data_IF_048014404136
#
_entry.id   IF_048014404136
#
_cell.length_a   1.000
_cell.length_b   1.000
_cell.length_c   1.000
_cell.angle_alpha   90.00
_cell.angle_beta   90.00
_cell.angle_gamma   90.00
#
_symmetry.space_group_name_H-M   'P 1'
#
loop_
_entity.id
_entity.type
_entity.pdbx_description
1 polymer ?
#
# COMPACT_ATOMS: atom_id res chain seq x y z
N UNK A 1 55.27 -8.05 -58.87
CA UNK A 1 55.04 -9.08 -58.85
C UNK A 1 54.11 -9.12 -57.00
N UNK A 2 53.18 -8.75 -56.98
CA UNK A 2 52.92 -8.18 -55.59
C UNK A 2 51.83 -9.42 -55.08
N UNK A 3 52.18 -10.00 -54.51
CA UNK A 3 51.02 -11.22 -53.85
C UNK A 3 50.03 -10.95 -52.73
N UNK A 4 48.92 -10.63 -53.34
CA UNK A 4 47.28 -10.43 -52.85
C UNK A 4 47.14 -11.18 -51.67
N UNK A 5 47.43 -11.43 -50.37
CA UNK A 5 47.05 -12.35 -49.00
C UNK A 5 45.32 -11.85 -48.91
N UNK A 6 44.31 -12.99 -49.11
CA UNK A 6 42.99 -12.82 -49.52
C UNK A 6 42.77 -13.68 -47.90
N UNK A 7 42.17 -12.63 -47.03
CA UNK A 7 42.07 -13.30 -45.68
C UNK A 7 40.35 -13.49 -45.70
N UNK A 8 40.39 -14.63 -45.38
CA UNK A 8 39.40 -15.42 -45.43
C UNK A 8 38.65 -15.42 -43.84
N UNK A 9 37.41 -14.51 -43.00
CA UNK A 9 37.38 -14.27 -42.44
C UNK A 9 35.74 -14.94 -42.17
N UNK A 10 36.49 -16.61 -41.26
CA UNK A 10 35.02 -17.23 -40.94
C UNK A 10 34.14 -16.67 -40.22
N UNK A 11 32.89 -15.94 -40.08
CA UNK A 11 32.36 -15.31 -39.32
C UNK A 11 31.41 -16.65 -38.77
N UNK A 12 31.84 -17.34 -37.72
CA UNK A 12 30.95 -18.27 -37.01
C UNK A 12 29.59 -17.70 -36.38
N UNK A 13 28.79 -17.51 -36.93
CA UNK A 13 27.32 -17.02 -36.66
C UNK A 13 27.17 -18.61 -35.27
N UNK A 14 26.86 -18.14 -34.07
CA UNK A 14 26.62 -18.84 -32.92
C UNK A 14 25.12 -18.84 -33.23
N UNK A 15 24.30 -19.26 -33.71
CA UNK A 15 22.95 -19.61 -33.41
C UNK A 15 22.95 -20.12 -31.93
N UNK A 16 22.64 -18.99 -31.04
CA UNK A 16 21.97 -19.60 -29.66
C UNK A 16 20.26 -20.21 -30.14
N UNK A 17 20.28 -21.14 -30.29
CA UNK A 17 18.82 -21.94 -30.41
C UNK A 17 18.83 -21.77 -28.87
N UNK A 18 17.70 -21.21 -28.11
CA UNK A 18 16.96 -20.98 -26.96
C UNK A 18 15.91 -22.54 -27.36
N UNK A 19 16.17 -23.55 -26.96
CA UNK A 19 15.34 -24.59 -26.47
C UNK A 19 14.41 -24.33 -25.45
N UNK A 20 13.50 -24.06 -25.77
CA UNK A 20 12.50 -23.56 -24.66
C UNK A 20 12.24 -25.00 -24.06
N UNK A 21 12.40 -25.80 -23.55
CA UNK A 21 11.88 -26.98 -22.45
C UNK A 21 10.55 -26.50 -21.70
N UNK A 22 9.89 -26.82 -22.51
CA UNK A 22 8.50 -26.44 -21.87
C UNK A 22 8.24 -27.85 -21.31
N UNK A 23 7.95 -28.01 -20.51
CA UNK A 23 7.43 -29.06 -19.36
C UNK A 23 6.61 -29.70 -20.24
N UNK A 24 6.88 -30.84 -20.99
CA UNK A 24 5.52 -31.58 -20.98
C UNK A 24 5.63 -32.43 -20.47
N UNK A 25 4.47 -31.97 -19.49
CA UNK A 25 3.71 -32.99 -19.14
C UNK A 25 2.68 -33.86 -19.76
N UNK A 26 2.63 -35.27 -20.21
CA UNK A 26 1.57 -35.67 -21.08
C UNK A 26 2.19 -36.78 -22.40
N UNK A 27 2.88 -37.81 -22.29
CA UNK A 27 3.28 -38.79 -22.82
C UNK A 27 1.46 -39.32 -23.42
N UNK A 28 2.02 -40.20 -24.64
CA UNK A 28 0.52 -40.48 -24.80
C UNK A 28 -0.33 -41.37 -23.84
N UNK A 29 0.10 -41.91 -22.92
CA UNK A 29 -0.40 -42.49 -21.97
C UNK A 29 -0.27 -41.84 -20.53
N UNK A 30 -0.05 -40.88 -20.05
CA UNK A 30 -0.02 -40.20 -18.98
C UNK A 30 -1.03 -38.56 -18.39
N UNK A 31 -1.84 -38.97 -17.44
CA UNK A 31 -2.77 -38.17 -16.77
C UNK A 31 -2.37 -36.36 -17.45
N UNK A 32 -3.36 -35.84 -17.81
CA UNK A 32 -2.94 -34.41 -18.07
C UNK A 32 -2.35 -33.53 -17.01
N UNK A 33 -1.23 -32.91 -17.52
CA UNK A 33 -0.70 -32.09 -15.73
C UNK A 33 -1.44 -31.29 -14.99
N UNK A 34 -1.43 -31.57 -13.48
CA UNK A 34 -2.27 -31.18 -12.50
C UNK A 34 -1.63 -29.67 -12.09
N UNK A 35 -1.85 -28.99 -12.55
CA UNK A 35 -1.05 -27.60 -12.11
C UNK A 35 -2.55 -26.73 -11.00
N UNK A 36 -1.67 -26.24 -9.65
CA UNK A 36 -1.96 -26.27 -8.67
C UNK A 36 -1.92 -24.45 -7.98
N UNK A 37 -3.12 -23.66 -9.02
CA UNK A 37 -2.59 -22.25 -8.09
C UNK A 37 -3.68 -21.51 -8.33
N UNK A 38 -4.02 -20.31 -7.29
CA UNK A 38 -5.11 -19.45 -6.99
C UNK A 38 -4.47 -18.00 -7.46
N UNK A 39 -5.32 -17.27 -7.44
CA UNK A 39 -5.65 -15.77 -7.12
C UNK A 39 -5.92 -15.29 -6.08
N UNK A 40 -5.25 -14.28 -5.12
CA UNK A 40 -5.65 -13.45 -4.72
C UNK A 40 -5.74 -12.27 -4.65
N UNK A 41 -7.03 -11.51 -4.72
CA UNK A 41 -6.91 -9.81 -5.08
C UNK A 41 -7.81 -9.28 -3.72
N UNK A 42 -6.91 -8.07 -3.34
CA UNK A 42 -7.27 -7.71 -2.39
C UNK A 42 -7.10 -6.11 -2.63
N UNK A 43 -8.35 -4.98 -2.60
CA UNK A 43 -8.88 -3.96 -3.05
C UNK A 43 -9.15 -3.29 -1.68
N UNK A 44 -9.12 -2.14 -1.31
CA UNK A 44 -9.74 -1.21 -0.47
C UNK A 44 -10.67 0.33 -1.79
N UNK A 45 -11.40 0.71 -0.67
CA UNK A 45 -12.75 1.32 -1.21
C UNK A 45 -12.17 2.78 -1.29
N UNK A 46 -12.53 3.49 -1.53
CA UNK A 46 -12.31 4.91 -1.82
C UNK A 46 -12.99 5.66 -1.33
N UNK A 47 -12.43 6.56 0.05
CA UNK A 47 -13.24 7.20 0.79
C UNK A 47 -14.33 8.02 -0.16
N UNK A 48 -15.40 7.95 0.23
CA UNK A 48 -16.69 8.69 -0.59
C UNK A 48 -17.20 8.11 -1.76
N UNK A 49 -16.72 7.24 -2.20
CA UNK A 49 -17.13 6.51 -3.48
C UNK A 49 -17.51 5.22 -3.09
N UNK A 50 -17.86 4.58 -4.79
CA UNK A 50 -18.03 3.00 -4.23
C UNK A 50 -16.95 2.01 -5.34
N UNK A 51 -15.43 2.97 -5.81
CA UNK A 51 -14.79 2.37 -6.40
C UNK A 51 -13.67 2.10 -5.18
N UNK A 52 -13.29 0.43 -6.22
CA UNK A 52 -12.21 -0.11 -5.47
C UNK A 52 -11.16 -0.48 -5.77
N UNK A 53 -10.08 0.19 -5.48
CA UNK A 53 -8.24 0.08 -5.62
C UNK A 53 -7.39 -0.91 -5.05
N UNK A 54 -6.77 -1.37 -5.55
CA UNK A 54 -5.86 -2.19 -4.96
C UNK A 54 -4.70 -0.95 -3.53
N UNK A 55 -4.39 0.06 -4.08
CA UNK A 55 -3.75 0.68 -2.96
C UNK A 55 -4.17 2.41 -2.98
N UNK A 56 -4.41 2.99 -2.03
CA UNK A 56 -4.27 4.18 -2.02
C UNK A 56 -2.93 5.20 -0.76
N UNK A 57 -2.29 5.62 -1.53
CA UNK A 57 -1.21 6.58 -1.36
C UNK A 57 -1.74 8.07 -0.34
N UNK A 58 -0.34 8.00 -0.22
CA UNK A 58 -0.51 10.15 0.75
C UNK A 58 -0.99 10.74 -0.07
N UNK A 59 -1.28 10.84 -1.45
CA UNK A 59 -1.90 11.96 -2.36
C UNK A 59 -3.19 11.34 -3.13
N UNK A 60 -3.82 10.45 -2.72
CA UNK A 60 -4.94 10.18 -2.66
C UNK A 60 -6.35 10.35 -1.47
N UNK A 61 -7.32 10.25 -1.81
CA UNK A 61 -8.24 10.96 -0.67
C UNK A 61 -8.05 9.94 0.57
N UNK A 62 -7.93 10.56 1.78
CA UNK A 62 -7.74 10.03 2.90
C UNK A 62 -8.77 9.48 3.73
N UNK A 63 -8.97 8.65 4.75
CA UNK A 63 -9.69 8.29 5.62
C UNK A 63 -9.46 9.60 6.92
N UNK A 64 -10.49 9.00 7.23
CA UNK A 64 -10.55 10.27 8.89
C UNK A 64 -10.46 9.16 10.24
N UNK A 65 -10.10 9.65 11.04
CA UNK A 65 -10.50 9.01 12.39
C UNK A 65 -12.15 8.64 12.63
N UNK A 66 -12.56 7.39 13.09
CA UNK A 66 -14.13 6.72 13.00
C UNK A 66 -14.70 6.70 12.07
N UNK A 67 -14.18 6.80 10.76
CA UNK A 67 -14.88 6.57 9.65
C UNK A 67 -14.54 4.95 9.41
N UNK A 68 -15.59 4.37 8.29
CA UNK A 68 -16.04 2.84 7.77
C UNK A 68 -14.60 2.85 6.51
N UNK A 69 -14.21 2.30 6.48
CA UNK A 69 -13.64 1.53 5.20
C UNK A 69 -14.24 -0.16 4.44
N UNK A 70 -14.11 -0.09 3.57
CA UNK A 70 -14.50 -1.41 2.96
C UNK A 70 -13.66 -1.70 2.21
N UNK A 71 -13.10 -3.16 2.66
CA UNK A 71 -12.35 -4.25 1.57
C UNK A 71 -13.30 -4.60 0.99
N UNK A 72 -12.60 -5.18 -0.14
CA UNK A 72 -12.69 -6.50 -1.23
C UNK A 72 -12.04 -7.77 -1.19
N UNK A 73 -12.01 -8.79 -0.94
CA UNK A 73 -11.16 -9.66 -1.24
C UNK A 73 -11.84 -10.82 -2.74
N UNK A 74 -10.69 -11.07 -3.64
CA UNK A 74 -11.58 -11.53 -4.05
C UNK A 74 -10.65 -13.05 -4.24
N UNK A 75 -11.04 -14.45 -4.54
CA UNK A 75 -10.00 -15.53 -4.59
C UNK A 75 -10.59 -16.15 -5.85
N UNK A 76 -9.75 -16.91 -6.49
CA UNK A 76 -10.21 -17.08 -8.15
C UNK A 76 -9.09 -19.08 -7.98
N UNK A 77 -9.52 -19.58 -8.13
CA UNK A 77 -8.99 -21.30 -8.45
C UNK A 77 -8.52 -21.04 -9.86
N UNK A 78 -7.11 -20.79 -9.97
CA UNK A 78 -6.38 -20.40 -11.79
C UNK A 78 -5.84 -21.67 -11.85
N UNK A 79 -6.49 -22.76 -11.07
CA UNK A 79 -5.92 -24.42 -11.23
C UNK A 79 -6.75 -25.10 -12.38
N UNK A 80 -5.94 -26.46 -13.18
CA UNK A 80 -6.84 -27.30 -13.69
C UNK A 80 -7.42 -28.03 -13.06
N UNK A 81 -7.49 -28.08 -11.49
CA UNK A 81 -8.30 -28.96 -10.93
C UNK A 81 -9.57 -27.85 -9.90
N UNK A 82 -10.13 -29.00 -9.17
CA UNK A 82 -11.27 -28.77 -7.91
C UNK A 82 -10.53 -28.13 -6.54
N UNK A 83 -11.13 -27.25 -5.94
CA UNK A 83 -9.97 -27.05 -4.62
C UNK A 83 -11.44 -27.82 -3.24
N UNK A 84 -11.17 -29.26 -2.69
CA UNK A 84 -12.14 -29.43 -2.19
C UNK A 84 -12.38 -28.60 -0.84
N UNK A 85 -11.36 -27.52 -0.56
CA UNK A 85 -11.69 -26.67 0.48
C UNK A 85 -10.76 -25.85 1.00
N UNK A 86 -10.67 -24.55 0.67
CA UNK A 86 -9.86 -23.43 1.46
C UNK A 86 -10.52 -22.87 2.56
N UNK A 87 -9.18 -22.31 3.00
CA UNK A 87 -9.02 -21.26 4.18
C UNK A 87 -8.97 -20.07 3.70
N UNK A 88 -8.91 -19.62 4.49
CA UNK A 88 -9.08 -17.79 4.06
C UNK A 88 -8.37 -17.00 5.49
N UNK A 89 -7.77 -15.83 4.89
CA UNK A 89 -7.40 -15.35 6.57
C UNK A 89 -7.00 -13.59 6.05
N UNK A 90 -7.51 -12.15 7.15
CA UNK A 90 -7.81 -11.51 6.95
C UNK A 90 -6.70 -10.40 8.06
N UNK A 91 -5.67 -10.24 7.58
CA UNK A 91 -4.37 -9.45 8.84
C UNK A 91 -4.65 -7.92 9.02
N UNK A 92 -5.79 -7.71 9.99
CA UNK A 92 -6.59 -6.71 10.80
C UNK A 92 -5.55 -5.75 10.97
N UNK A 93 -5.22 -4.56 10.50
CA UNK A 93 -3.70 -3.78 10.75
C UNK A 93 -4.53 -3.37 12.35
N UNK A 94 -3.38 -2.37 12.68
CA UNK A 94 -3.46 -2.33 14.51
C UNK A 94 -4.40 -0.92 14.83
N UNK A 95 -4.97 0.30 13.48
CA UNK A 95 -5.98 1.03 13.79
C UNK A 95 -7.35 0.68 13.15
N UNK A 96 -7.12 -0.42 12.92
CA UNK A 96 -8.62 -1.14 12.34
C UNK A 96 -9.65 -2.01 13.27
N UNK A 97 -10.97 -1.96 13.23
CA UNK A 97 -11.39 -2.70 14.41
C UNK A 97 -12.50 -3.18 13.13
N UNK A 98 -12.73 -4.73 13.12
CA UNK A 98 -13.65 -5.39 12.56
C UNK A 98 -15.03 -5.11 12.92
N UNK A 99 -16.28 -5.03 11.78
CA UNK A 99 -17.49 -4.69 12.18
C UNK A 99 -18.22 -5.99 11.62
N UNK A 100 -17.76 -5.78 10.63
CA UNK A 100 -18.89 -7.02 9.31
C UNK A 100 -17.71 -7.53 8.41
N UNK A 101 -18.20 -9.19 8.52
CA UNK A 101 -17.60 -10.15 7.00
C UNK A 101 -17.32 -10.99 7.31
N UNK A 102 -16.95 -12.13 6.54
CA UNK A 102 -17.15 -13.57 7.05
C UNK A 102 -16.03 -13.84 8.04
N UNK A 103 -16.28 -15.35 8.86
CA UNK A 103 -15.48 -15.88 9.63
C UNK A 103 -15.55 -15.42 10.90
N UNK A 104 -14.45 -15.45 11.84
CA UNK A 104 -14.67 -15.37 13.16
C UNK A 104 -13.33 -14.59 13.53
N UNK A 105 -12.97 -13.60 14.04
CA UNK A 105 -12.24 -12.46 14.65
C UNK A 105 -11.05 -12.83 15.66
N UNK A 106 -10.40 -13.27 15.34
CA UNK A 106 -9.58 -13.36 17.10
C UNK A 106 -8.42 -11.99 17.41
N UNK A 107 -8.99 -11.30 18.41
CA UNK A 107 -8.55 -10.13 18.81
C UNK A 107 -7.03 -10.04 19.64
N UNK A 108 -6.53 -11.55 19.51
CA UNK A 108 -5.46 -11.50 19.83
C UNK A 108 -4.09 -11.72 19.20
N UNK A 109 -4.46 -12.67 18.13
CA UNK A 109 -3.69 -12.14 16.65
C UNK A 109 -4.17 -11.11 15.55
N UNK A 110 -5.12 -10.78 16.07
CA UNK A 110 -5.77 -9.69 14.84
C UNK A 110 -6.23 -10.30 13.68
N UNK A 111 -6.15 -11.66 13.46
CA UNK A 111 -6.51 -12.60 12.34
C UNK A 111 -8.55 -12.43 11.88
N UNK A 112 -9.17 -12.45 11.10
CA UNK A 112 -10.13 -12.91 10.97
C UNK A 112 -9.72 -14.30 9.72
N UNK A 113 -10.45 -15.35 10.25
CA UNK A 113 -10.44 -16.74 9.83
C UNK A 113 -11.93 -16.89 9.14
N UNK A 114 -11.46 -17.57 7.94
CA UNK A 114 -13.04 -18.13 7.67
C UNK A 114 -12.99 -19.47 6.75
N UNK A 115 -13.54 -20.20 6.10
CA UNK A 115 -13.91 -21.37 5.48
C UNK A 115 -13.93 -20.93 4.02
N UNK A 116 -13.62 -20.68 3.26
CA UNK A 116 -13.77 -20.19 1.69
C UNK A 116 -14.69 -21.51 0.97
N UNK A 117 -14.14 -22.53 1.27
CA UNK A 117 -15.38 -23.45 0.60
C UNK A 117 -14.57 -24.37 -0.37
N UNK A 118 -15.07 -25.40 -1.05
CA UNK A 118 -14.87 -25.24 -2.76
C UNK A 118 -14.75 -24.63 -3.82
N UNK A 119 -13.79 -24.57 -4.68
CA UNK A 119 -13.54 -24.19 -5.53
C UNK A 119 -13.63 -25.04 -7.23
N UNK A 120 -13.97 -24.89 -8.37
CA UNK A 120 -14.41 -25.38 -9.33
C UNK A 120 -13.14 -24.66 -9.79
N UNK A 121 -12.91 -25.35 -11.36
CA UNK A 121 -11.85 -24.51 -11.69
C UNK A 121 -12.80 -23.55 -12.49
N UNK A 122 -11.75 -22.40 -12.45
CA UNK A 122 -11.94 -20.96 -12.66
C UNK A 122 -12.80 -19.94 -11.63
N UNK A 123 -13.30 -20.99 -10.87
CA UNK A 123 -14.57 -20.51 -9.96
C UNK A 123 -14.09 -19.33 -9.33
N UNK A 124 -14.45 -18.10 -9.04
CA UNK A 124 -13.99 -16.99 -8.39
C UNK A 124 -15.24 -16.55 -6.95
N UNK A 125 -14.84 -16.11 -5.96
CA UNK A 125 -15.60 -15.82 -4.97
C UNK A 125 -15.40 -14.71 -4.74
N UNK A 126 -16.13 -13.53 -3.73
CA UNK A 126 -15.86 -12.37 -3.60
C UNK A 126 -16.46 -12.37 -2.05
N UNK A 127 -15.63 -11.45 -1.22
CA UNK A 127 -15.89 -11.58 0.00
C UNK A 127 -15.55 -9.77 0.29
N UNK A 128 -16.39 -9.39 1.44
CA UNK A 128 -16.62 -8.31 2.12
C UNK A 128 -15.91 -7.72 3.02
N UNK A 129 -15.31 -6.79 3.89
CA UNK A 129 -15.19 -6.59 4.86
C UNK A 129 -15.30 -5.13 5.22
N UNK A 130 -16.32 -4.83 6.35
CA UNK A 130 -16.43 -3.89 6.70
C UNK A 130 -15.69 -3.43 8.08
N UNK A 131 -14.81 -2.47 8.23
CA UNK A 131 -14.02 -2.14 9.18
C UNK A 131 -14.26 -0.69 9.58
N UNK A 132 -14.08 -0.43 11.00
CA UNK A 132 -13.91 1.09 11.23
C UNK A 132 -12.78 1.48 11.53
N UNK A 133 -12.03 2.57 11.06
CA UNK A 133 -10.81 2.76 11.75
C UNK A 133 -11.13 3.68 13.11
N UNK A 134 -10.16 3.86 14.29
CA UNK A 134 -10.09 3.84 15.90
C UNK A 134 -10.04 5.26 15.64
N UNK A 135 -10.89 5.67 17.20
CA UNK A 135 -10.94 7.01 17.09
C UNK A 135 -9.63 7.78 17.27
N UNK A 136 -9.44 8.83 17.09
CA UNK A 136 -7.99 9.64 17.17
C UNK A 136 -7.46 9.58 18.29
N UNK A 137 -7.90 9.24 19.62
CA UNK A 137 -7.04 8.98 20.79
C UNK A 137 -6.25 7.62 20.96
N UNK A 138 -6.58 6.90 20.03
CA UNK A 138 -6.22 5.75 19.75
C UNK A 138 -5.26 5.70 18.39
N UNK A 139 -5.15 6.14 17.83
CA UNK A 139 -4.06 6.45 16.47
C UNK A 139 -2.90 7.04 17.23
N UNK A 140 -1.56 6.58 16.40
CA UNK A 140 -0.39 7.49 16.92
C UNK A 140 -0.19 8.81 17.24
N UNK A 141 0.44 9.43 18.41
CA UNK A 141 0.14 10.57 18.75
C UNK A 141 1.13 11.95 18.16
N UNK A 142 1.87 10.91 17.20
CA UNK A 142 3.18 11.73 16.85
C UNK A 142 3.26 11.98 14.96
N UNK A 143 1.73 11.06 14.61
CA UNK A 143 1.65 10.96 13.41
C UNK A 143 0.58 12.27 12.56
N UNK A 144 0.44 12.81 11.86
CA UNK A 144 -1.05 13.80 11.19
C UNK A 144 -1.30 12.51 10.34
N UNK A 145 -0.51 11.91 9.56
CA UNK A 145 -0.90 11.42 8.57
C UNK A 145 0.19 10.05 8.50
N UNK A 146 -0.71 8.95 8.36
CA UNK A 146 0.54 7.38 8.06
C UNK A 146 -0.79 6.86 7.52
N UNK A 147 0.03 5.53 6.70
CA UNK A 147 -1.00 4.38 5.77
C UNK A 147 -0.88 3.23 6.58
N UNK A 148 -1.96 2.60 6.51
CA UNK A 148 -1.57 1.44 6.95
C UNK A 148 -1.76 -0.02 6.11
N UNK A 149 -1.29 -1.39 6.14
CA UNK A 149 -1.40 -2.02 5.04
C UNK A 149 -2.37 -2.96 5.87
N UNK A 150 -3.41 -3.75 4.59
CA UNK A 150 -4.34 -5.00 5.13
C UNK A 150 -3.82 -6.11 4.02
N UNK A 151 -3.36 -6.99 4.39
CA UNK A 151 -2.73 -8.06 3.88
C UNK A 151 -4.19 -8.98 4.12
N UNK A 152 -4.41 -9.51 3.19
CA UNK A 152 -5.34 -11.03 3.01
C UNK A 152 -4.68 -12.06 2.36
N UNK A 153 -4.79 -13.53 2.68
CA UNK A 153 -4.19 -14.83 2.16
C UNK A 153 -5.59 -15.87 2.13
N UNK A 154 -4.56 -16.92 0.99
CA UNK A 154 -6.10 -18.16 1.30
C UNK A 154 -4.87 -19.46 0.77
N UNK A 155 -5.35 -20.44 1.28
CA UNK A 155 -4.59 -21.36 1.26
C UNK A 155 -5.85 -22.81 0.85
N UNK A 156 -5.00 -23.51 0.41
CA UNK A 156 -5.42 -25.13 0.11
C UNK A 156 -4.31 -26.26 0.40
N UNK A 157 -4.53 -27.88 0.54
CA UNK A 157 -3.50 -28.61 0.90
C UNK A 157 -2.29 -28.49 0.16
N UNK A 158 -2.30 -27.96 -1.20
CA UNK A 158 -1.73 -28.26 -2.56
C UNK A 158 -1.37 -26.79 -3.00
N UNK A 159 -1.65 -25.19 -2.66
CA UNK A 159 -1.18 -23.83 -3.14
C UNK A 159 -1.67 -23.25 -1.72
N UNK A 160 -1.09 -21.74 -2.32
CA UNK A 160 -1.29 -20.87 -1.27
C UNK A 160 -0.94 -19.03 -2.33
N UNK A 161 -1.92 -18.39 -1.92
CA UNK A 161 -1.52 -16.96 -2.31
C UNK A 161 -2.18 -15.93 -1.61
N UNK A 162 -1.20 -14.96 -1.47
CA UNK A 162 -1.73 -13.74 -0.90
C UNK A 162 -1.78 -11.93 -1.78
N UNK A 163 -2.56 -10.75 -1.02
CA UNK A 163 -2.20 -10.02 -1.31
C UNK A 163 -2.57 -8.91 -0.39
N UNK A 164 -2.43 -7.83 -0.76
CA UNK A 164 -2.47 -6.36 0.72
C UNK A 164 -3.01 -5.33 -0.68
N UNK A 165 -4.05 -4.40 0.39
CA UNK A 165 -4.15 -2.93 0.38
C UNK A 165 -3.52 -2.32 1.32
N UNK A 166 -3.33 -0.74 1.00
CA UNK A 166 -2.52 0.12 1.77
C UNK A 166 -4.07 1.18 1.69
N UNK A 167 -4.17 2.12 3.02
CA UNK A 167 -5.30 2.89 2.71
C UNK A 167 -4.06 3.70 3.63
N UNK A 168 -4.71 5.38 3.75
CA UNK A 168 -4.23 6.33 4.52
C UNK A 168 -5.02 6.79 5.32
N UNK A 169 -5.09 7.40 6.80
CA UNK A 169 -5.76 8.31 7.73
C UNK A 169 -5.07 9.35 7.92
N UNK A 170 -5.81 10.37 7.51
CA UNK A 170 -5.08 11.48 8.60
C UNK A 170 -6.32 12.23 9.55
N UNK A 171 -5.21 12.08 11.05
CA UNK A 171 -5.77 13.07 11.86
C UNK A 171 -5.96 14.39 11.54
N UNK A 172 -7.34 14.94 12.32
CA UNK A 172 -7.30 16.17 12.90
C UNK A 172 -6.30 16.78 13.85
N UNK A 173 -5.37 17.84 13.45
CA UNK A 173 -4.30 18.02 14.10
C UNK A 173 -5.00 19.39 14.98
N UNK A 174 -5.55 19.31 15.93
CA UNK A 174 -6.07 20.58 17.08
C UNK A 174 -4.78 20.97 17.75
N UNK A 175 -3.67 21.36 16.72
CA UNK A 175 -2.82 21.68 17.51
C UNK A 175 -2.71 23.41 16.82
N UNK A 176 -3.06 24.10 17.94
CA UNK A 176 -3.24 25.57 17.76
C UNK A 176 -1.56 25.81 17.46
N UNK A 177 -1.22 25.97 16.06
CA UNK A 177 -0.03 26.59 16.18
C UNK A 177 0.18 27.54 17.26
N UNK A 178 0.94 27.82 18.10
CA UNK A 178 1.54 29.15 18.27
C UNK A 178 2.39 29.21 17.75
N UNK A 179 1.93 30.23 16.81
CA UNK A 179 3.03 31.18 16.16
C UNK A 179 4.02 32.02 17.29
N UNK A 180 4.85 31.61 17.89
CA UNK A 180 5.39 32.83 18.98
C UNK A 180 4.89 34.16 18.36
N UNK A 181 4.44 34.80 19.11
CA UNK A 181 4.21 36.11 19.16
C UNK A 181 5.24 36.99 18.62
N UNK A 182 5.45 37.17 17.54
CA UNK A 182 6.92 38.13 17.06
C UNK A 182 6.34 39.33 17.49
N UNK A 183 6.44 39.88 19.23
CA UNK A 183 6.11 40.64 20.04
C UNK A 183 6.30 41.78 19.06
N UNK A 184 5.40 43.22 19.07
CA UNK A 184 5.83 44.39 18.93
C UNK A 184 7.07 44.96 19.19
N UNK A 185 7.68 43.93 20.54
CA UNK A 185 8.81 45.05 20.98
C UNK A 185 10.08 45.07 20.25
N UNK A 186 10.33 44.38 19.51
CA UNK A 186 11.56 44.33 18.82
C UNK A 186 11.18 45.88 17.93
N UNK A 187 9.96 45.94 16.65
CA UNK A 187 9.83 46.66 16.23
C UNK A 187 9.60 48.14 16.68
N UNK A 188 9.56 47.74 18.17
CA UNK A 188 9.50 49.22 19.07
C UNK A 188 10.70 49.73 19.69
N UNK A 189 11.90 49.11 19.61
CA UNK A 189 12.66 48.68 20.32
C UNK A 189 13.86 49.64 19.36
N UNK A 190 13.68 49.46 17.91
CA UNK A 190 14.16 49.50 16.51
C UNK A 190 13.59 50.96 16.30
N UNK A 191 12.90 51.43 16.40
CA UNK A 191 11.93 52.87 16.13
C UNK A 191 12.89 53.81 17.05
N UNK A 192 12.54 53.51 18.51
CA UNK A 192 13.19 54.40 19.40
C UNK A 192 14.73 54.60 19.52
N UNK A 193 15.02 53.33 18.82
CA UNK A 193 16.62 53.69 19.00
C UNK A 193 16.91 54.64 17.55
N UNK A 194 16.21 54.37 16.80
CA UNK A 194 16.92 55.39 15.22
C UNK A 194 16.23 56.68 15.83
N UNK A 195 15.22 57.67 16.57
CA UNK A 195 15.01 58.39 17.21
C UNK A 195 15.99 59.35 18.39
N UNK A 196 16.60 58.81 18.80
CA UNK A 196 17.52 58.75 19.62
C UNK A 196 19.21 59.14 19.25
N UNK A 197 18.94 58.07 18.09
CA UNK A 197 20.38 58.34 16.83
C UNK A 197 20.66 60.05 16.60
N UNK A 198 19.16 60.09 15.56
CA UNK A 198 18.92 61.37 14.93
C UNK A 198 18.81 62.56 16.01
N UNK A 199 18.55 62.31 17.23
CA UNK A 199 18.47 63.18 18.29
C UNK A 199 20.03 63.70 18.91
N UNK A 200 20.68 63.09 19.21
CA UNK A 200 21.84 63.05 19.25
C UNK A 200 23.03 63.95 18.20
N UNK A 201 22.74 63.22 16.51
CA UNK A 201 23.29 63.54 15.57
C UNK A 201 23.31 64.96 15.20
N UNK A 202 22.16 65.32 15.57
CA UNK A 202 21.44 67.03 15.56
C UNK A 202 22.05 67.83 16.28
N UNK A 203 22.21 67.47 18.06
CA UNK A 203 23.01 68.19 18.99
C UNK A 203 24.28 68.38 18.45
N UNK A 204 25.30 67.68 18.29
CA UNK A 204 26.62 67.66 17.54
C UNK A 204 26.69 68.70 16.73
N UNK A 205 26.11 68.78 15.29
CA UNK A 205 26.12 69.50 14.24
C UNK A 205 25.70 71.23 15.16
N UNK A 206 25.03 71.47 16.29
CA UNK A 206 24.48 72.95 16.01
C UNK A 206 25.90 73.36 16.96
N UNK A 207 26.87 72.13 17.22
CA UNK A 207 28.00 72.60 18.41
C UNK A 207 29.59 73.02 17.28
N UNK A 208 29.18 73.02 16.55
CA UNK A 208 30.31 73.37 15.13
C UNK A 208 30.18 74.79 14.18
#
# INVERSE_FOLDING_TARGET
>A
MKKIFALLAIVFSLLAVTVSVSASCGGQYESPCQSYSMLVDKMVQKPGTSEYVDNLSVSDPRYKPSEFVMFKVTIKNTSTTTFGGMTAKDFVPAYLTPIEGPGTFDSTSRIISWDAGAFAVDEQKTYYFKMQINAQANLPADQGLFCVINKAEASSNTTYDDDSSQLCIEKQVTGTAKVPSAGPELGLLLLTGNFLGVGIGLKLRKRT
#
